data_IF_671136885972
#
_entry.id   IF_671136885972
#
_cell.length_a   1.000
_cell.length_b   1.000
_cell.length_c   1.000
_cell.angle_alpha   90.00
_cell.angle_beta   90.00
_cell.angle_gamma   90.00
#
_symmetry.space_group_name_H-M   'P 1'
#
loop_
_entity.id
_entity.type
_entity.pdbx_description
1 polymer ?
#
# COMPACT_ATOMS: atom_id res chain seq x y z
N UNK A 1 0.78 17.17 0.27
CA UNK A 1 0.50 17.44 -0.30
C UNK A 1 0.86 17.85 -1.35
N UNK A 2 0.50 18.00 -3.21
CA UNK A 2 1.93 18.80 -3.56
C UNK A 2 1.41 20.69 -4.02
N UNK A 3 0.46 20.63 -2.69
CA UNK A 3 0.24 22.77 -2.88
C UNK A 3 1.03 22.87 -1.96
N UNK A 4 1.93 23.47 -2.08
CA UNK A 4 3.04 24.78 -2.13
C UNK A 4 2.43 25.86 -1.29
N UNK A 5 1.50 26.31 -1.64
CA UNK A 5 0.45 27.40 -1.23
C UNK A 5 0.16 27.39 0.13
N UNK A 6 -0.73 25.96 0.38
CA UNK A 6 -1.24 25.41 1.70
C UNK A 6 0.03 25.01 2.40
N UNK A 7 1.42 24.59 2.04
CA UNK A 7 2.09 24.09 3.04
C UNK A 7 2.49 25.28 3.29
N UNK A 8 3.04 26.11 2.90
CA UNK A 8 3.60 27.57 3.18
C UNK A 8 2.53 28.03 4.24
N UNK A 9 1.24 28.31 4.07
CA UNK A 9 0.52 28.99 4.95
C UNK A 9 0.22 28.15 6.00
N UNK A 10 0.11 26.95 6.26
CA UNK A 10 0.77 26.45 7.85
C UNK A 10 1.76 26.22 8.29
N UNK A 11 2.74 26.44 7.62
CA UNK A 11 4.24 27.16 8.37
C UNK A 11 4.21 27.97 8.85
N UNK A 12 3.32 29.43 8.23
CA UNK A 12 3.11 30.35 8.55
C UNK A 12 2.62 30.65 10.40
N UNK A 13 1.31 29.98 10.13
CA UNK A 13 0.20 29.33 11.25
C UNK A 13 1.12 28.92 12.42
N UNK A 14 1.66 28.07 11.93
CA UNK A 14 3.02 27.11 13.04
C UNK A 14 4.09 28.32 13.36
N UNK A 15 4.54 28.76 13.11
CA UNK A 15 5.51 30.18 13.44
C UNK A 15 4.49 31.10 14.31
N UNK A 16 3.54 31.41 13.91
CA UNK A 16 2.60 32.40 14.77
C UNK A 16 2.40 31.16 16.12
N UNK A 17 2.31 30.41 15.72
CA UNK A 17 1.68 29.68 17.36
C UNK A 17 2.77 29.67 18.11
N UNK A 18 4.17 29.48 17.88
CA UNK A 18 5.53 28.85 18.67
C UNK A 18 5.56 30.57 18.70
N UNK A 19 5.59 31.83 18.43
CA UNK A 19 5.84 33.27 18.84
C UNK A 19 4.58 33.34 19.88
N UNK A 20 3.57 33.06 20.30
CA UNK A 20 3.06 32.81 21.32
C UNK A 20 4.15 32.14 22.60
N UNK A 21 4.06 31.31 22.50
CA UNK A 21 4.81 30.24 23.23
C UNK A 21 5.97 31.50 23.65
N UNK A 22 6.94 32.36 23.30
CA UNK A 22 8.21 33.10 23.17
C UNK A 22 7.33 34.40 24.04
N UNK A 23 6.08 34.67 23.73
CA UNK A 23 5.82 36.02 24.09
C UNK A 23 5.49 35.90 25.46
N UNK A 24 5.45 34.40 25.95
CA UNK A 24 4.81 33.77 27.71
C UNK A 24 6.03 33.17 28.42
N UNK A 25 6.92 33.65 28.11
CA UNK A 25 8.42 32.84 28.41
C UNK A 25 8.16 31.30 28.68
N UNK A 26 7.65 30.70 27.58
CA UNK A 26 6.98 28.71 27.95
C UNK A 26 8.05 28.63 26.60
N UNK A 27 8.63 27.27 26.96
CA UNK A 27 9.31 26.97 25.93
C UNK A 27 9.07 25.23 25.35
N UNK A 28 8.59 24.61 24.62
CA UNK A 28 8.08 23.34 24.59
C UNK A 28 9.56 22.78 24.66
N UNK A 29 9.56 21.38 25.53
CA UNK A 29 10.92 20.68 25.33
C UNK A 29 11.33 20.66 23.54
N UNK A 30 10.35 20.04 22.82
CA UNK A 30 10.20 19.41 21.38
C UNK A 30 9.10 20.08 20.86
N UNK A 31 9.68 20.42 19.11
CA UNK A 31 7.96 20.49 18.51
C UNK A 31 8.43 19.13 17.35
N UNK A 32 7.72 19.26 16.97
CA UNK A 32 7.42 17.81 15.92
C UNK A 32 6.49 18.53 14.38
N UNK A 33 7.12 18.52 13.43
CA UNK A 33 6.43 19.08 12.02
C UNK A 33 6.66 17.70 10.76
N UNK A 34 6.41 18.26 9.52
CA UNK A 34 6.35 17.23 8.78
C UNK A 34 6.29 15.92 8.80
N UNK A 35 5.11 15.29 7.64
CA UNK A 35 5.01 14.32 7.31
C UNK A 35 5.63 13.61 6.41
N UNK A 36 5.83 12.04 6.09
CA UNK A 36 6.61 11.41 5.29
C UNK A 36 6.79 12.20 4.36
N UNK A 37 5.77 12.92 3.56
CA UNK A 37 6.02 13.58 2.34
C UNK A 37 6.92 15.00 2.52
N UNK A 38 7.03 15.78 3.27
CA UNK A 38 7.73 16.98 3.66
C UNK A 38 9.27 16.15 4.01
N UNK A 39 8.82 15.24 4.61
CA UNK A 39 10.44 14.91 5.13
C UNK A 39 11.10 14.51 3.93
N UNK A 40 10.73 14.02 2.65
CA UNK A 40 11.27 13.71 1.19
C UNK A 40 11.52 15.09 0.47
N UNK A 41 10.44 16.11 -0.08
CA UNK A 41 10.14 16.92 -0.68
C UNK A 41 10.64 18.51 -0.10
N UNK A 42 10.71 18.77 1.33
CA UNK A 42 11.13 19.79 1.77
C UNK A 42 11.66 19.74 2.99
N UNK A 43 12.82 19.16 3.36
CA UNK A 43 14.11 18.92 3.91
C UNK A 43 14.11 20.37 4.60
N UNK A 44 14.24 22.11 4.44
CA UNK A 44 14.36 22.68 5.05
C UNK A 44 13.36 23.14 5.84
N UNK A 45 12.05 22.44 5.75
CA UNK A 45 10.89 22.61 6.78
C UNK A 45 10.89 22.28 8.30
N UNK A 46 11.76 21.48 8.40
CA UNK A 46 11.97 20.57 9.60
C UNK A 46 13.42 20.53 9.83
N UNK A 47 14.16 21.67 9.31
CA UNK A 47 15.80 21.77 9.83
C UNK A 47 15.80 22.55 10.95
N UNK A 48 16.95 22.21 11.45
CA UNK A 48 17.32 23.18 13.15
C UNK A 48 17.56 24.64 12.87
N UNK A 49 18.13 24.57 11.89
CA UNK A 49 18.39 26.47 11.72
C UNK A 49 16.51 27.08 11.32
N UNK A 50 16.09 26.15 10.95
CA UNK A 50 14.94 27.19 10.82
C UNK A 50 14.15 27.59 11.98
N UNK A 51 14.34 26.58 13.09
CA UNK A 51 13.43 26.68 14.19
C UNK A 51 14.43 27.42 15.20
N UNK A 52 15.60 27.66 15.15
CA UNK A 52 16.92 28.39 15.76
C UNK A 52 16.13 29.83 15.98
N UNK A 53 16.01 30.32 14.88
CA UNK A 53 15.79 31.31 14.98
C UNK A 53 14.38 31.73 16.08
N UNK A 54 13.60 30.93 15.85
CA UNK A 54 12.41 31.15 16.75
C UNK A 54 12.53 30.39 18.71
N UNK A 55 13.27 29.32 18.35
CA UNK A 55 13.35 28.69 19.50
C UNK A 55 14.67 27.35 19.52
N UNK A 56 15.97 28.41 20.16
CA UNK A 56 17.27 27.75 20.03
C UNK A 56 17.51 26.98 20.44
N UNK A 57 16.61 26.16 21.61
CA UNK A 57 17.09 25.38 22.65
C UNK A 57 15.82 24.14 22.34
N UNK A 58 15.28 23.91 21.12
CA UNK A 58 13.90 23.21 21.14
C UNK A 58 14.62 21.77 20.15
N UNK A 59 14.20 20.61 20.24
CA UNK A 59 14.46 19.66 19.91
C UNK A 59 13.52 19.73 18.76
N UNK A 60 13.58 19.56 17.13
CA UNK A 60 12.74 19.28 15.77
C UNK A 60 12.62 17.82 15.62
N UNK A 61 12.02 16.98 16.35
CA UNK A 61 11.15 15.74 15.15
C UNK A 61 10.44 16.25 14.30
N UNK A 62 10.08 14.67 13.46
CA UNK A 62 9.37 14.43 12.16
C UNK A 62 8.34 13.41 12.85
N UNK A 63 7.03 13.65 11.68
CA UNK A 63 6.41 12.51 11.91
C UNK A 63 6.47 11.47 10.59
N UNK A 64 7.16 10.47 10.87
CA UNK A 64 7.67 9.57 9.76
C UNK A 64 6.56 7.93 10.14
N UNK A 65 5.51 8.16 8.89
CA UNK A 65 4.63 6.96 8.75
C UNK A 65 5.52 6.26 7.28
N UNK A 66 4.51 7.17 6.01
CA UNK A 66 4.79 6.02 4.91
C UNK A 66 6.43 5.70 4.59
N UNK A 67 6.85 6.39 4.70
CA UNK A 67 8.64 6.17 4.62
C UNK A 67 8.91 4.98 5.30
N UNK A 68 8.54 4.77 6.61
CA UNK A 68 8.77 3.67 7.40
C UNK A 68 8.17 2.26 6.45
N UNK A 69 7.22 1.77 6.27
CA UNK A 69 7.27 0.93 5.10
C UNK A 69 7.81 1.05 3.77
N UNK A 70 8.33 2.53 3.76
CA UNK A 70 9.73 1.80 2.31
C UNK A 70 8.37 2.12 1.21
N UNK A 71 7.61 2.97 1.69
CA UNK A 71 6.15 3.75 0.35
C UNK A 71 6.62 4.73 0.42
N UNK A 72 6.26 5.28 -0.85
CA UNK A 72 6.12 6.08 -1.43
C UNK A 72 4.85 7.05 -1.62
N UNK A 73 4.61 7.81 -1.13
CA UNK A 73 2.83 8.68 -1.08
C UNK A 73 2.87 9.72 -2.46
N UNK A 74 4.15 10.00 -2.95
CA UNK A 74 4.03 10.93 -4.02
C UNK A 74 4.91 10.05 -4.83
N UNK A 75 4.73 10.82 -6.54
CA UNK A 75 4.95 10.17 -7.23
C UNK A 75 6.99 10.28 -7.85
N UNK A 76 7.14 11.54 -6.94
CA UNK A 76 8.25 11.77 -7.36
C UNK A 76 9.97 11.52 -5.96
N UNK A 77 9.33 10.86 -4.93
CA UNK A 77 10.25 10.40 -4.23
C UNK A 77 11.67 9.63 -4.08
N UNK A 78 12.62 10.24 -5.39
CA UNK A 78 13.56 9.55 -5.15
C UNK A 78 14.84 9.79 -4.71
N UNK A 79 14.85 10.89 -3.51
CA UNK A 79 15.59 11.92 -2.83
C UNK A 79 16.07 10.39 -1.22
N UNK A 80 14.85 10.15 -1.11
CA UNK A 80 15.29 8.72 0.57
C UNK A 80 15.09 7.23 -0.15
N UNK A 81 16.04 6.31 -0.12
CA UNK A 81 16.00 5.29 -0.44
C UNK A 81 15.41 4.45 0.63
N UNK A 82 14.39 3.93 0.69
CA UNK A 82 13.69 3.12 1.23
C UNK A 82 13.60 1.81 1.07
N UNK A 83 13.25 0.81 1.40
CA UNK A 83 13.46 -0.72 1.23
C UNK A 83 11.83 -0.91 1.88
N UNK A 84 11.11 -2.18 1.01
CA UNK A 84 9.63 -1.92 0.95
C UNK A 84 9.49 -3.19 2.43
N UNK A 85 8.74 -2.71 3.48
CA UNK A 85 8.93 -3.98 4.44
C UNK A 85 7.91 -4.32 4.07
N UNK A 86 7.45 -4.84 3.12
CA UNK A 86 6.84 -6.39 2.97
C UNK A 86 7.85 -6.41 1.85
N UNK A 87 8.19 -7.39 1.69
CA UNK A 87 9.14 -8.00 0.69
C UNK A 87 8.15 -8.44 -0.71
N UNK A 88 7.13 -9.71 -0.11
CA UNK A 88 6.25 -10.42 -0.65
C UNK A 88 4.90 -10.90 0.09
N UNK A 89 3.55 -11.07 -0.50
CA UNK A 89 2.71 -12.26 -0.37
C UNK A 89 2.59 -12.76 -1.18
N UNK A 90 2.04 -14.06 -0.49
CA UNK A 90 2.19 -15.20 -1.56
C UNK A 90 1.39 -16.10 -1.10
N UNK A 91 0.53 -16.72 -1.93
CA UNK A 91 -0.31 -18.41 -1.74
C UNK A 91 0.17 -18.79 -2.20
N UNK A 92 -1.09 -20.10 -2.48
CA UNK A 92 -0.93 -21.25 -3.54
C UNK A 92 -2.38 -21.25 -3.74
N UNK A 93 -2.41 -22.11 -5.40
CA UNK A 93 -3.90 -22.51 -5.56
C UNK A 93 -3.94 -23.84 -4.67
N UNK A 94 -5.64 -23.75 -4.41
CA UNK A 94 -6.08 -25.18 -3.80
C UNK A 94 -7.38 -25.69 -4.60
N UNK A 95 -7.70 -25.11 -5.86
CA UNK A 95 -8.36 -26.16 -6.87
C UNK A 95 -8.25 -25.39 -7.94
N UNK A 96 -8.44 -26.01 -9.09
CA UNK A 96 -8.80 -25.71 -10.23
C UNK A 96 -9.94 -26.48 -10.60
N UNK A 97 -10.99 -25.23 -12.11
CA UNK A 97 -11.82 -25.47 -12.07
C UNK A 97 -12.29 -25.01 -13.96
N UNK A 98 -12.84 -26.17 -14.54
CA UNK A 98 -13.20 -25.06 -16.31
C UNK A 98 -14.89 -25.04 -15.53
N UNK A 99 -14.90 -23.26 -15.86
CA UNK A 99 -16.22 -23.28 -16.21
C UNK A 99 -16.70 -22.85 -17.24
N UNK A 100 -17.67 -23.21 -18.11
CA UNK A 100 -18.32 -22.72 -19.34
C UNK A 100 -18.81 -21.44 -19.53
N UNK A 101 -19.01 -21.09 -20.69
CA UNK A 101 -19.34 -19.82 -20.71
C UNK A 101 -20.87 -19.82 -20.96
N UNK A 102 -21.37 -18.75 -20.00
CA UNK A 102 -22.62 -18.63 -19.08
C UNK A 102 -22.58 -19.10 -18.20
N UNK A 103 -21.89 -20.02 -17.54
CA UNK A 103 -21.59 -19.90 -15.96
C UNK A 103 -21.01 -19.08 -15.21
N UNK A 104 -21.90 -19.25 -13.97
CA UNK A 104 -21.81 -18.12 -12.95
C UNK A 104 -20.55 -18.33 -12.07
N UNK A 105 -19.64 -17.15 -11.25
CA UNK A 105 -18.71 -17.69 -10.18
C UNK A 105 -18.92 -16.44 -9.40
N UNK A 106 -19.04 -17.22 -8.19
CA UNK A 106 -19.00 -16.67 -6.35
C UNK A 106 -20.72 -16.12 -6.16
N UNK A 107 -21.06 -15.66 -5.34
CA UNK A 107 -22.26 -15.04 -4.82
C UNK A 107 -23.02 -14.10 -5.79
N UNK A 108 -24.23 -14.45 -5.84
CA UNK A 108 -25.08 -13.21 -6.61
C UNK A 108 -25.10 -13.11 -7.89
N UNK A 109 -24.26 -14.31 -8.74
CA UNK A 109 -24.01 -14.31 -10.04
C UNK A 109 -23.30 -12.64 -10.45
N UNK A 110 -22.20 -12.40 -9.83
CA UNK A 110 -21.81 -10.80 -10.11
C UNK A 110 -20.60 -11.24 -11.51
N UNK A 111 -20.25 -12.46 -11.50
CA UNK A 111 -18.98 -12.68 -12.85
C UNK A 111 -20.06 -13.74 -13.29
N UNK A 112 -20.13 -13.63 -14.93
CA UNK A 112 -20.87 -14.80 -15.70
C UNK A 112 -19.50 -14.68 -16.62
N UNK A 113 -19.32 -16.19 -17.10
CA UNK A 113 -17.98 -16.12 -17.62
C UNK A 113 -18.60 -15.94 -19.46
N UNK A 114 -17.52 -15.09 -19.92
CA UNK A 114 -17.82 -14.49 -21.33
C UNK A 114 -17.47 -15.51 -22.59
N UNK A 115 -16.31 -16.94 -21.79
CA UNK A 115 -16.20 -17.91 -23.08
C UNK A 115 -15.71 -18.93 -21.66
N UNK A 116 -15.30 -20.15 -22.65
CA UNK A 116 -14.69 -21.53 -21.54
C UNK A 116 -13.59 -20.78 -20.68
N UNK A 117 -13.86 -20.77 -19.31
CA UNK A 117 -12.88 -20.18 -18.69
C UNK A 117 -11.84 -21.72 -18.08
N UNK A 118 -10.66 -21.17 -17.34
CA UNK A 118 -10.23 -21.91 -16.44
C UNK A 118 -9.54 -21.11 -15.35
N UNK A 119 -10.39 -21.83 -13.87
CA UNK A 119 -10.35 -20.57 -13.28
C UNK A 119 -9.63 -21.44 -11.93
N UNK A 120 -8.80 -21.12 -11.08
CA UNK A 120 -7.81 -21.62 -9.91
C UNK A 120 -8.82 -20.71 -8.58
N UNK A 121 -8.60 -21.10 -7.56
CA UNK A 121 -9.39 -20.97 -6.26
C UNK A 121 -7.84 -20.65 -5.43
N UNK A 122 -8.06 -19.35 -4.59
CA UNK A 122 -7.00 -19.40 -4.31
C UNK A 122 -7.45 -19.34 -2.22
N UNK A 123 -6.85 -19.26 -1.18
CA UNK A 123 -7.44 -19.00 -0.22
C UNK A 123 -6.65 -18.12 0.78
N UNK A 124 -7.44 -16.85 -0.01
CA UNK A 124 -7.55 -15.60 -0.10
C UNK A 124 -8.66 -14.85 -0.06
N UNK A 125 -8.87 -13.49 0.82
CA UNK A 125 -10.09 -12.85 0.96
C UNK A 125 -9.97 -11.73 1.67
N UNK A 126 -11.42 -10.73 1.43
CA UNK A 126 -11.17 -9.78 2.19
C UNK A 126 -10.86 -10.13 4.11
N UNK A 127 -11.01 -11.40 4.86
CA UNK A 127 -10.75 -11.40 6.11
C UNK A 127 -9.11 -11.08 6.17
N UNK A 128 -8.24 -11.97 5.14
CA UNK A 128 -7.03 -11.67 5.30
C UNK A 128 -6.08 -10.05 4.64
N UNK A 129 -7.39 -8.96 4.36
CA UNK A 129 -7.12 -7.87 3.95
C UNK A 129 -6.56 -8.28 2.64
N UNK A 130 -7.55 -8.66 1.59
CA UNK A 130 -7.25 -8.65 -0.06
C UNK A 130 -8.71 -8.57 -0.66
N UNK A 131 -8.64 -7.21 -0.46
CA UNK A 131 -10.32 -6.95 -1.51
C UNK A 131 -10.09 -6.03 -2.30
N UNK A 132 -9.79 -6.24 -3.46
CA UNK A 132 -9.29 -5.46 -5.05
C UNK A 132 -10.92 -5.04 -5.66
N UNK A 133 -10.67 -3.62 -5.98
CA UNK A 133 -12.01 -3.28 -6.25
C UNK A 133 -12.45 -4.36 -7.60
N UNK A 134 -13.51 -4.07 -8.14
CA UNK A 134 -13.91 -5.09 -9.02
C UNK A 134 -13.05 -4.94 -10.10
N UNK A 135 -13.23 -5.65 -11.08
CA UNK A 135 -11.72 -6.01 -12.10
C UNK A 135 -10.64 -5.22 -11.91
N UNK A 136 -10.01 -4.86 -10.71
CA UNK A 136 -8.56 -4.36 -10.72
C UNK A 136 -7.99 -5.09 -10.04
N UNK A 137 -8.55 -6.35 -9.67
CA UNK A 137 -7.58 -7.25 -8.52
C UNK A 137 -6.83 -8.41 -9.88
N UNK A 138 -5.57 -7.99 -9.73
CA UNK A 138 -4.39 -9.06 -10.64
C UNK A 138 -3.10 -9.22 -9.45
N UNK A 139 -2.98 -10.73 -9.72
CA UNK A 139 -2.07 -11.86 -9.00
C UNK A 139 -0.74 -12.23 -10.33
N UNK A 140 0.05 -12.49 -9.58
CA UNK A 140 0.72 -13.00 -10.66
C UNK A 140 0.82 -14.79 -10.92
N UNK A 141 1.20 -15.21 -11.45
CA UNK A 141 1.04 -17.17 -11.49
C UNK A 141 2.17 -17.64 -12.76
N UNK A 142 2.98 -18.30 -12.79
CA UNK A 142 4.17 -18.31 -13.93
C UNK A 142 4.58 -17.17 -14.78
N UNK A 143 4.68 -15.90 -13.69
CA UNK A 143 5.24 -14.95 -14.11
C UNK A 143 4.14 -13.96 -14.58
N UNK A 144 3.00 -14.47 -14.88
CA UNK A 144 1.61 -14.03 -15.73
C UNK A 144 0.92 -13.43 -14.93
N UNK A 145 0.52 -12.26 -15.16
CA UNK A 145 -1.32 -12.06 -15.03
C UNK A 145 -2.25 -12.48 -14.89
N UNK A 146 -2.96 -12.34 -13.90
CA UNK A 146 -4.14 -13.29 -13.39
C UNK A 146 -5.10 -12.16 -13.17
N UNK A 147 -6.11 -12.23 -13.90
CA UNK A 147 -7.42 -11.55 -12.71
C UNK A 147 -7.98 -12.18 -11.98
N UNK A 148 -7.81 -11.83 -11.32
CA UNK A 148 -9.37 -11.88 -9.94
C UNK A 148 -10.88 -11.84 -10.47
N UNK A 149 -11.26 -12.50 -10.09
CA UNK A 149 -12.93 -12.68 -11.31
C UNK A 149 -13.99 -13.08 -9.82
N UNK A 150 -15.24 -12.11 -10.44
CA UNK A 150 -16.03 -12.96 -9.75
C UNK A 150 -15.79 -12.09 -7.78
N UNK A 151 -16.65 -12.03 -7.25
CA UNK A 151 -16.65 -11.60 -6.04
C UNK A 151 -15.90 -12.25 -4.79
N UNK A 152 -15.00 -11.64 -3.53
CA UNK A 152 -14.45 -12.25 -2.84
C UNK A 152 -14.75 -12.47 -1.96
N UNK A 153 -15.13 -13.43 -1.44
CA UNK A 153 -15.03 -13.98 -0.16
C UNK A 153 -14.07 -13.79 1.22
N UNK A 154 -14.71 -14.16 2.42
CA UNK A 154 -13.74 -13.73 3.64
C UNK A 154 -12.87 -14.50 2.89
N UNK A 155 -12.30 -15.77 2.74
CA UNK A 155 -10.80 -16.59 3.32
C UNK A 155 -11.11 -17.12 1.59
N UNK A 156 -11.66 -17.13 0.78
CA UNK A 156 -11.43 -17.25 -0.52
C UNK A 156 -11.51 -16.37 -1.83
N UNK A 157 -10.97 -16.47 -3.22
CA UNK A 157 -11.33 -15.77 -4.18
C UNK A 157 -10.95 -16.82 -5.48
N UNK A 158 -11.20 -16.28 -6.59
CA UNK A 158 -11.46 -16.71 -7.93
C UNK A 158 -10.39 -16.12 -8.61
N UNK A 159 -9.11 -16.82 -9.52
CA UNK A 159 -8.59 -16.08 -10.71
C UNK A 159 -8.88 -16.46 -11.83
N UNK A 160 -8.59 -15.75 -12.91
CA UNK A 160 -8.77 -16.64 -14.50
C UNK A 160 -7.44 -16.65 -14.67
N UNK A 161 -7.28 -18.23 -15.30
CA UNK A 161 -6.17 -18.58 -15.40
C UNK A 161 -5.92 -19.47 -16.79
N UNK A 162 -6.83 -19.17 -17.67
CA UNK A 162 -7.07 -19.71 -18.80
C UNK A 162 -5.65 -19.26 -19.78
N UNK A 163 -5.40 -18.50 -19.32
CA UNK A 163 -4.11 -17.85 -19.94
C UNK A 163 -2.35 -18.38 -19.75
N UNK A 164 -2.28 -19.20 -17.98
CA UNK A 164 -1.46 -19.44 -17.50
C UNK A 164 -1.49 -21.12 -17.26
N UNK A 165 -0.30 -21.86 -17.25
CA UNK A 165 0.06 -23.04 -16.71
C UNK A 165 -0.56 -22.94 -15.51
N UNK A 166 -1.75 -23.61 -14.68
CA UNK A 166 -2.25 -23.14 -13.59
C UNK A 166 -2.48 -24.80 -12.77
N UNK A 167 -1.96 -25.02 -11.81
CA UNK A 167 -2.22 -26.68 -11.13
C UNK A 167 -2.26 -26.38 -9.39
N UNK A 168 -3.01 -27.10 -8.80
CA UNK A 168 -2.95 -27.24 -7.14
C UNK A 168 -2.11 -27.10 -6.99
N UNK A 169 -1.36 -26.38 -6.15
CA UNK A 169 0.12 -25.85 -5.11
C UNK A 169 0.68 -25.35 -6.03
N UNK A 170 0.54 -24.55 -6.92
CA UNK A 170 1.00 -23.81 -7.55
C UNK A 170 1.16 -22.63 -6.63
N UNK A 171 2.60 -21.55 -7.06
CA UNK A 171 2.55 -20.96 -5.82
C UNK A 171 1.56 -18.87 -7.08
N UNK A 172 1.44 -18.45 -6.02
CA UNK A 172 0.41 -17.42 -6.67
C UNK A 172 1.20 -16.06 -5.59
N UNK A 173 2.20 -15.27 -6.52
CA UNK A 173 2.33 -13.84 -5.87
C UNK A 173 0.65 -12.78 -5.88
N UNK A 174 0.91 -12.15 -4.78
CA UNK A 174 0.12 -11.13 -4.71
C UNK A 174 0.97 -9.70 -4.80
N UNK A 175 1.93 -10.05 -3.43
CA UNK A 175 2.83 -8.64 -3.57
C UNK A 175 4.21 -9.70 -3.69
N UNK A 176 5.48 -9.16 -4.62
CA UNK A 176 6.52 -9.20 -5.04
C UNK A 176 6.98 -9.70 -6.30
N UNK A 177 7.83 -10.56 -6.71
CA UNK A 177 8.12 -11.19 -7.75
C UNK A 177 8.45 -12.72 -8.31
N UNK A 178 7.81 -12.32 -9.62
CA UNK A 178 7.53 -13.60 -10.31
C UNK A 178 8.16 -13.82 -11.35
N UNK A 179 9.58 -14.72 -11.75
CA UNK A 179 10.82 -14.11 -12.62
C UNK A 179 10.54 -12.72 -13.49
N UNK A 180 10.26 -12.40 -14.42
CA UNK A 180 10.23 -11.10 -15.00
C UNK A 180 9.06 -10.17 -14.41
N UNK A 181 8.19 -10.49 -13.76
CA UNK A 181 6.62 -9.82 -13.76
C UNK A 181 7.02 -9.42 -12.43
N UNK A 182 6.27 -8.34 -11.84
CA UNK A 182 6.27 -7.67 -9.99
C UNK A 182 4.83 -7.34 -10.14
N UNK A 183 4.50 -7.26 -8.94
CA UNK A 183 3.40 -6.92 -8.41
C UNK A 183 3.81 -5.72 -7.31
N UNK A 184 4.24 -4.76 -6.49
CA UNK A 184 4.20 -3.86 -5.91
C UNK A 184 2.75 -3.46 -5.00
N UNK A 185 3.46 -3.62 -3.49
CA UNK A 185 2.08 -2.94 -2.19
C UNK A 185 1.66 -1.64 -2.80
N UNK A 186 1.83 -0.86 -3.64
CA UNK A 186 1.76 0.17 -4.19
C UNK A 186 0.49 -0.38 -5.53
N UNK A 187 0.58 -1.02 -6.29
CA UNK A 187 -0.39 -1.58 -6.71
C UNK A 187 -1.58 -2.16 -6.74
N UNK A 188 -1.28 -2.95 -5.17
CA UNK A 188 -2.23 -3.72 -4.73
C UNK A 188 -3.35 -2.57 -4.00
N UNK A 189 -2.15 -1.68 -3.50
CA UNK A 189 -3.31 -0.34 -2.56
C UNK A 189 -4.06 0.04 -3.76
N UNK A 190 -3.65 0.51 -5.00
CA UNK A 190 -4.03 1.42 -6.11
C UNK A 190 -5.72 -0.30 -6.41
N UNK A 191 -5.17 -1.15 -6.54
CA UNK A 191 -6.14 -1.85 -6.76
C UNK A 191 -7.58 -2.24 -5.60
N UNK A 192 -7.01 -2.26 -4.87
CA UNK A 192 -7.76 -1.75 -3.31
C UNK A 192 -8.70 -0.49 -2.90
N UNK A 193 -8.02 0.50 -4.24
CA UNK A 193 -8.49 2.35 -4.04
C UNK A 193 -8.58 2.50 -2.40
N UNK A 194 -7.05 2.27 -2.10
CA UNK A 194 -6.67 2.30 -0.60
C UNK A 194 -4.89 3.32 -0.42
N UNK A 195 -5.06 3.10 0.42
CA UNK A 195 -3.22 4.07 0.83
C UNK A 195 -2.41 3.00 0.91
N UNK A 196 -1.22 2.83 0.64
CA UNK A 196 -0.47 1.46 1.15
C UNK A 196 0.19 1.62 2.06
N UNK A 197 0.08 2.47 3.45
CA UNK A 197 -0.04 2.47 4.83
C UNK A 197 -1.23 1.94 5.21
N UNK A 198 -2.50 1.93 4.79
CA UNK A 198 -3.53 0.87 5.48
C UNK A 198 -3.89 -0.26 4.96
N UNK A 199 -3.16 -0.48 3.52
CA UNK A 199 -3.04 -1.55 3.10
C UNK A 199 -2.32 -2.59 4.03
N UNK A 200 -1.11 -2.40 4.58
CA UNK A 200 -0.27 -2.90 5.03
C UNK A 200 -0.80 -3.50 6.27
N UNK A 201 -1.53 -2.29 6.58
CA UNK A 201 -2.49 -2.83 8.12
C UNK A 201 -3.46 -3.58 8.28
N UNK A 202 -4.16 -3.75 7.13
CA UNK A 202 -5.09 -5.03 7.18
C UNK A 202 -4.22 -6.15 6.36
N UNK A 203 -3.43 -6.48 5.93
CA UNK A 203 -2.71 -7.89 6.34
C UNK A 203 -2.17 -8.19 7.61
N UNK A 204 -3.02 -8.28 8.78
CA UNK A 204 -2.70 -8.78 9.94
C UNK A 204 -2.61 -10.37 10.23
N UNK A 205 -3.60 -10.92 9.80
CA UNK A 205 -4.35 -12.31 9.67
C UNK A 205 -3.36 -13.29 8.94
N UNK A 206 -1.86 -13.09 8.03
CA UNK A 206 -1.16 -13.39 7.27
C UNK A 206 -0.54 -14.05 8.01
N UNK A 207 0.17 -15.25 8.04
CA UNK A 207 1.57 -15.40 8.31
C UNK A 207 2.76 -14.81 7.90
N UNK A 208 3.47 -14.79 8.87
CA UNK A 208 4.74 -13.74 8.91
C UNK A 208 6.15 -14.33 8.78
N UNK A 209 6.75 -14.38 7.39
CA UNK A 209 8.12 -14.58 7.91
C UNK A 209 9.26 -13.36 8.20
N UNK A 210 10.31 -13.05 9.01
CA UNK A 210 10.83 -11.86 8.60
C UNK A 210 12.12 -12.15 8.34
N UNK A 211 12.64 -11.81 7.27
CA UNK A 211 14.39 -11.42 6.48
C UNK A 211 14.99 -10.48 7.28
N UNK A 212 16.09 -10.69 7.81
CA UNK A 212 17.16 -10.12 8.41
C UNK A 212 18.54 -9.90 7.34
#
# INVERSE_FOLDING_TARGET
TNDTALSEAQKQLFLQALSVFQNNNTYPHMIHVANSAVIDTHPELYSRDFFASVMPDVVVGVRCGSLLYGTYAWANAETIKTHPILESLKTQIIDVKTVLRGETIGYFNQFQAPKDCRIAILPLGWGSGFFPAPTRGRVLIGGKKANVVGPIGANICAIDVSDAPAEIGDEVVIIGTQLDSSITLSDVATQHETFVSRQVALFTDVPKRYIC
#
